data_IF_243200551636
#
_entry.id   IF_243200551636
#
_cell.length_a   1.000
_cell.length_b   1.000
_cell.length_c   1.000
_cell.angle_alpha   90.00
_cell.angle_beta   90.00
_cell.angle_gamma   90.00
#
_symmetry.space_group_name_H-M   'P 1'
#
loop_
_entity.id
_entity.type
_entity.pdbx_description
1 polymer ?
#
# COMPACT_ATOMS: atom_id res chain seq x y z
N UNK A 1 49.84 24.94 -5.51
CA UNK A 1 49.20 25.49 -4.92
C UNK A 1 47.76 26.02 -5.32
N UNK A 2 46.72 25.64 -4.64
CA UNK A 2 45.12 26.33 -5.36
C UNK A 2 44.88 27.45 -4.74
N UNK A 3 44.10 28.71 -5.41
CA UNK A 3 43.85 29.98 -4.77
C UNK A 3 42.02 30.68 -5.07
N UNK A 4 41.34 30.95 -4.30
CA UNK A 4 40.11 31.19 -4.70
C UNK A 4 39.69 33.08 -4.72
N UNK A 5 39.47 33.70 -5.97
CA UNK A 5 39.44 34.82 -5.65
C UNK A 5 37.90 35.39 -5.81
N UNK A 6 37.51 36.12 -5.14
CA UNK A 6 35.60 36.08 -5.26
C UNK A 6 35.80 37.89 -6.19
N UNK A 7 35.08 37.31 -7.52
CA UNK A 7 34.67 38.67 -8.46
C UNK A 7 33.46 39.22 -8.65
N UNK A 8 33.39 40.98 -8.89
CA UNK A 8 32.08 41.21 -9.29
C UNK A 8 32.03 40.84 -10.89
N UNK A 9 31.36 40.67 -11.56
CA UNK A 9 31.31 40.32 -13.02
C UNK A 9 30.04 40.97 -13.28
N UNK A 10 29.43 41.33 -12.80
CA UNK A 10 27.92 42.13 -13.42
C UNK A 10 27.65 43.28 -13.81
N UNK A 11 27.21 44.08 -14.55
CA UNK A 11 26.87 45.37 -15.13
C UNK A 11 25.32 45.84 -14.05
N UNK A 12 25.04 45.14 -13.09
CA UNK A 12 23.39 45.28 -12.53
C UNK A 12 24.48 46.30 -10.93
N UNK A 13 23.69 47.01 -10.63
CA UNK A 13 24.01 47.64 -9.43
C UNK A 13 24.30 46.50 -8.21
N UNK A 14 22.94 45.66 -8.23
CA UNK A 14 23.24 44.92 -7.13
C UNK A 14 23.49 42.89 -7.96
N UNK A 15 24.49 42.13 -7.31
CA UNK A 15 24.92 40.80 -8.01
C UNK A 15 25.30 39.77 -7.27
N UNK A 16 25.55 38.87 -7.19
CA UNK A 16 25.84 37.82 -7.03
C UNK A 16 27.23 37.49 -7.13
N UNK A 17 28.32 37.38 -6.39
CA UNK A 17 29.50 37.26 -6.61
C UNK A 17 30.33 36.19 -7.68
N UNK A 18 31.05 36.17 -8.27
CA UNK A 18 31.52 35.16 -9.08
C UNK A 18 32.86 34.55 -7.81
N UNK A 19 32.46 33.35 -7.78
CA UNK A 19 34.32 32.40 -7.12
C UNK A 19 34.67 32.14 -8.94
N UNK A 20 36.57 32.11 -8.38
CA UNK A 20 36.91 31.73 -9.43
C UNK A 20 38.27 31.07 -9.09
N UNK A 21 38.60 29.77 -9.11
CA UNK A 21 39.49 28.69 -8.48
C UNK A 21 40.73 29.03 -9.58
N UNK A 22 41.80 29.23 -9.19
CA UNK A 22 42.75 28.75 -9.74
C UNK A 22 44.22 28.02 -9.48
N UNK A 23 44.62 27.32 -10.39
CA UNK A 23 45.82 26.19 -9.67
C UNK A 23 46.43 26.35 -10.93
N UNK A 24 47.90 25.69 -10.58
CA UNK A 24 48.78 24.94 -11.41
C UNK A 24 49.10 23.72 -11.45
N UNK A 25 49.00 23.26 -12.05
CA UNK A 25 49.44 21.71 -12.47
C UNK A 25 50.09 21.35 -13.71
N UNK A 26 50.82 19.86 -13.64
CA UNK A 26 52.00 19.88 -15.31
C UNK A 26 52.13 20.87 -15.72
N UNK A 27 52.72 22.36 -15.31
CA UNK A 27 52.96 23.14 -15.70
C UNK A 27 51.85 24.17 -16.56
N UNK A 28 50.80 23.74 -16.72
CA UNK A 28 49.97 24.28 -16.77
C UNK A 28 48.75 24.91 -16.11
N UNK A 29 47.97 26.37 -16.18
CA UNK A 29 47.56 26.79 -15.70
C UNK A 29 45.95 27.05 -15.81
N UNK A 30 45.18 26.45 -14.78
CA UNK A 30 43.91 25.87 -14.78
C UNK A 30 42.82 27.11 -14.04
N UNK A 31 41.80 28.01 -14.56
CA UNK A 31 41.00 28.60 -14.31
C UNK A 31 39.52 28.56 -14.63
N UNK A 32 39.06 27.82 -13.58
CA UNK A 32 37.40 27.77 -13.33
C UNK A 32 36.88 29.15 -12.45
N UNK A 33 35.49 29.33 -13.08
CA UNK A 33 34.37 30.12 -12.34
C UNK A 33 33.02 29.73 -12.06
N UNK A 34 32.83 29.97 -11.03
CA UNK A 34 31.25 29.18 -10.46
C UNK A 34 30.52 30.97 -9.83
N UNK A 35 29.40 30.70 -9.98
CA UNK A 35 28.59 32.35 -9.60
C UNK A 35 28.10 31.35 -8.12
N UNK A 36 28.11 32.16 -6.82
CA UNK A 36 27.65 31.86 -5.43
C UNK A 36 26.42 32.55 -5.35
N UNK A 37 25.61 32.39 -4.14
CA UNK A 37 24.41 32.97 -3.93
C UNK A 37 24.68 34.38 -2.86
N UNK A 38 26.05 34.72 -3.01
CA UNK A 38 26.79 35.75 -1.72
C UNK A 38 26.22 37.13 -2.64
N UNK A 39 25.25 37.91 -2.45
CA UNK A 39 24.84 39.33 -3.12
C UNK A 39 25.26 40.34 -2.62
N UNK A 40 25.93 41.47 -3.43
CA UNK A 40 26.62 42.43 -3.11
C UNK A 40 26.06 43.17 -3.85
N UNK A 41 26.47 44.81 -3.56
CA UNK A 41 26.22 46.06 -4.44
C UNK A 41 27.78 46.44 -5.14
N UNK A 42 27.95 47.05 -6.83
CA UNK A 42 28.93 47.19 -7.49
C UNK A 42 29.90 48.01 -6.33
N UNK A 43 29.05 49.52 -6.20
CA UNK A 43 29.91 50.47 -4.87
C UNK A 43 30.38 49.67 -3.67
N UNK A 44 29.75 49.49 -2.70
CA UNK A 44 30.11 48.34 -2.03
C UNK A 44 31.50 47.37 -2.36
N UNK A 45 31.32 46.54 -3.25
CA UNK A 45 32.14 45.32 -3.49
C UNK A 45 33.55 46.48 -3.74
N UNK A 46 33.24 47.61 -4.97
CA UNK A 46 34.75 48.49 -5.32
C UNK A 46 35.48 49.53 -4.57
N UNK A 47 34.62 49.83 -3.54
CA UNK A 47 34.75 50.72 -3.17
C UNK A 47 35.02 50.73 -1.25
N UNK A 48 34.22 50.02 -0.99
CA UNK A 48 33.80 49.52 0.62
C UNK A 48 34.68 48.51 1.30
N UNK A 49 34.57 47.12 0.42
CA UNK A 49 35.32 45.78 1.00
C UNK A 49 36.50 45.88 1.16
N UNK A 50 37.30 45.96 0.34
CA UNK A 50 38.54 45.89 1.00
C UNK A 50 39.57 47.39 1.43
N UNK A 51 39.00 48.53 1.81
CA UNK A 51 39.37 49.69 2.15
C UNK A 51 38.48 50.06 3.34
N UNK A 52 39.73 50.64 4.36
CA UNK A 52 39.59 51.11 6.38
C UNK A 52 38.23 51.73 5.65
N UNK A 53 37.15 51.32 6.85
CA UNK A 53 35.92 51.98 7.18
C UNK A 53 36.02 52.19 8.19
N UNK A 54 35.41 53.73 8.67
CA UNK A 54 34.97 54.60 10.39
C UNK A 54 33.91 54.16 10.24
N UNK A 55 32.99 53.66 9.29
CA UNK A 55 31.48 53.56 9.64
C UNK A 55 31.24 52.23 10.11
N UNK A 56 30.23 51.70 10.81
CA UNK A 56 30.37 50.46 11.81
C UNK A 56 29.69 49.87 10.92
N UNK A 57 28.27 50.05 10.42
CA UNK A 57 27.87 49.49 9.70
C UNK A 57 28.65 48.83 8.27
N UNK A 58 29.50 49.64 7.51
CA UNK A 58 30.32 48.76 6.57
C UNK A 58 31.33 48.21 7.34
N UNK A 59 32.22 48.31 8.63
CA UNK A 59 32.70 47.69 9.27
C UNK A 59 32.47 46.24 9.28
N UNK A 60 30.77 46.01 9.54
CA UNK A 60 29.77 45.07 10.22
C UNK A 60 29.52 44.36 8.64
N UNK A 61 29.29 45.03 8.07
CA UNK A 61 28.92 43.97 6.23
C UNK A 61 30.07 43.83 6.08
N UNK A 62 31.33 44.50 5.82
CA UNK A 62 32.95 43.88 5.62
C UNK A 62 33.24 42.53 6.77
N UNK A 63 32.50 42.38 7.69
CA UNK A 63 33.37 41.02 9.04
C UNK A 63 32.30 40.04 8.31
N UNK A 64 31.08 40.36 8.11
CA UNK A 64 29.84 39.44 7.78
C UNK A 64 30.15 38.43 6.45
N UNK A 65 30.41 39.49 5.17
CA UNK A 65 30.70 39.29 3.56
C UNK A 65 32.27 37.91 4.12
N UNK A 66 33.06 38.37 4.40
CA UNK A 66 34.42 37.59 4.58
C UNK A 66 34.03 36.24 5.26
N UNK A 67 33.11 36.66 6.46
CA UNK A 67 32.89 35.40 6.63
C UNK A 67 32.37 34.41 6.05
N UNK A 68 31.37 34.40 5.07
CA UNK A 68 30.72 33.93 4.67
C UNK A 68 31.77 33.41 3.15
N UNK A 69 32.90 34.67 2.78
CA UNK A 69 33.52 33.88 1.76
C UNK A 69 34.39 33.18 2.10
N UNK A 70 35.24 33.58 3.24
CA UNK A 70 35.67 32.06 3.89
C UNK A 70 35.37 30.74 4.32
N UNK A 71 34.10 30.90 4.47
CA UNK A 71 33.38 29.48 4.95
C UNK A 71 33.33 29.05 3.42
N UNK A 72 33.06 29.15 2.38
CA UNK A 72 32.57 29.05 0.77
C UNK A 72 34.68 28.55 0.36
N UNK A 73 35.53 29.22 0.90
CA UNK A 73 36.76 29.00 0.56
C UNK A 73 37.55 28.30 1.10
N UNK A 74 37.02 27.85 2.66
CA UNK A 74 37.17 26.67 3.00
C UNK A 74 37.04 25.64 2.67
N UNK A 75 35.59 25.45 2.65
CA UNK A 75 34.58 24.19 1.92
C UNK A 75 35.40 23.30 0.28
N UNK A 76 35.81 24.81 -0.76
CA UNK A 76 36.39 24.49 -1.90
C UNK A 76 37.10 23.92 -2.21
N UNK A 77 38.61 24.49 -1.09
CA UNK A 77 39.87 23.67 -0.83
C UNK A 77 40.19 22.65 -0.36
N UNK A 78 39.53 22.30 0.86
CA UNK A 78 38.84 20.88 1.07
C UNK A 78 38.61 19.98 0.20
N UNK A 79 37.59 20.20 -0.21
CA UNK A 79 37.11 19.50 -1.73
C UNK A 79 37.83 19.23 -2.84
N UNK A 80 38.60 20.40 -3.19
CA UNK A 80 39.80 20.91 -3.98
C UNK A 80 41.03 19.51 -3.54
N UNK A 81 41.69 19.32 -2.03
CA UNK A 81 42.74 18.67 -1.70
C UNK A 81 42.22 17.17 -1.44
N UNK A 82 41.03 16.61 -1.87
CA UNK A 82 40.69 15.24 -1.76
C UNK A 82 40.21 14.55 -3.01
N UNK A 83 40.88 15.08 -4.22
CA UNK A 83 40.63 14.67 -5.66
C UNK A 83 41.53 15.08 -6.54
N UNK A 84 41.80 14.33 -7.56
CA UNK A 84 43.19 13.89 -8.41
C UNK A 84 43.06 15.72 -8.89
N UNK A 85 43.51 16.59 -9.59
CA UNK A 85 43.44 17.96 -9.93
C UNK A 85 42.98 18.02 -11.60
N UNK A 86 43.50 16.88 -11.89
CA UNK A 86 42.75 16.30 -13.41
C UNK A 86 41.09 16.81 -13.38
N UNK A 87 40.80 15.82 -12.70
CA UNK A 87 39.34 15.37 -12.76
C UNK A 87 38.89 17.11 -12.68
N UNK A 88 39.34 18.11 -12.06
CA UNK A 88 38.60 19.41 -11.93
C UNK A 88 38.18 20.07 -13.05
N UNK A 89 36.89 20.40 -12.94
CA UNK A 89 36.39 21.11 -14.02
C UNK A 89 35.19 21.96 -13.12
N UNK A 90 34.31 23.35 -14.48
CA UNK A 90 34.07 23.97 -14.59
C UNK A 90 32.66 23.59 -13.54
N UNK A 91 32.03 22.06 -13.57
CA UNK A 91 30.87 21.77 -13.36
C UNK A 91 31.10 20.87 -11.85
N UNK A 92 32.58 20.55 -11.62
CA UNK A 92 32.61 20.01 -10.54
C UNK A 92 33.05 21.12 -9.60
N UNK A 93 33.48 22.52 -9.87
CA UNK A 93 33.23 23.84 -8.96
C UNK A 93 31.95 24.00 -8.74
N UNK A 94 31.31 24.12 -9.43
CA UNK A 94 29.38 24.39 -9.46
C UNK A 94 28.73 23.30 -8.44
N UNK A 95 29.30 21.90 -8.78
CA UNK A 95 28.51 21.15 -7.88
C UNK A 95 29.21 21.47 -6.10
N UNK A 96 30.37 21.81 -6.02
CA UNK A 96 30.76 22.01 -4.65
C UNK A 96 30.37 23.67 -4.21
N UNK A 97 30.10 24.00 -4.88
CA UNK A 97 29.18 25.49 -3.98
C UNK A 97 27.71 25.05 -4.08
N UNK A 98 26.97 24.05 -4.85
CA UNK A 98 25.77 23.01 -4.44
C UNK A 98 25.88 22.57 -3.44
N UNK A 99 26.28 21.69 -2.92
CA UNK A 99 27.16 20.87 -2.08
C UNK A 99 27.15 21.45 -0.67
N UNK A 100 27.87 23.31 -0.69
CA UNK A 100 28.01 23.95 0.18
C UNK A 100 26.34 24.12 0.75
N UNK A 101 25.87 25.17 -0.17
CA UNK A 101 24.36 25.93 -0.32
C UNK A 101 23.25 24.76 -0.01
N UNK A 102 23.75 22.96 -0.07
CA UNK A 102 22.40 22.16 0.16
C UNK A 102 23.69 21.06 -0.12
N UNK A 103 23.98 20.89 1.42
CA UNK A 103 24.60 19.96 1.73
C UNK A 103 24.16 18.30 1.35
N UNK A 104 24.74 17.29 1.15
CA UNK A 104 23.79 15.86 0.76
C UNK A 104 23.68 15.82 2.31
N UNK A 105 22.49 15.33 2.53
CA UNK A 105 22.01 14.95 4.03
C UNK A 105 22.53 13.50 4.17
N UNK A 106 23.44 13.67 5.14
CA UNK A 106 24.17 12.74 5.67
C UNK A 106 23.55 11.40 5.16
N UNK A 107 23.97 10.48 4.75
CA UNK A 107 23.42 9.00 4.78
C UNK A 107 21.98 9.00 6.25
N UNK A 108 20.92 9.25 5.91
CA UNK A 108 20.29 8.71 7.41
C UNK A 108 20.88 7.33 7.90
N UNK A 109 21.09 7.44 8.82
CA UNK A 109 21.77 5.71 9.78
C UNK A 109 19.75 5.14 9.13
N UNK A 110 20.34 3.76 9.19
CA UNK A 110 19.10 3.35 8.68
C UNK A 110 18.89 2.57 10.43
N UNK A 111 17.89 2.67 10.34
CA UNK A 111 16.85 2.48 12.13
C UNK A 111 17.02 1.38 12.06
N UNK A 112 17.51 0.53 13.46
CA UNK A 112 17.36 -0.57 13.95
C UNK A 112 16.47 -1.56 14.88
N UNK A 113 15.56 0.15 15.24
CA UNK A 113 14.37 -0.32 15.72
C UNK A 113 13.10 -0.78 14.84
N UNK A 114 12.48 -1.16 15.11
CA UNK A 114 11.28 -1.68 14.42
C UNK A 114 10.02 -0.83 13.54
N UNK A 115 10.07 -0.08 14.38
CA UNK A 115 8.68 0.88 14.26
C UNK A 115 9.69 2.46 13.25
N UNK A 116 10.64 2.90 14.09
CA UNK A 116 11.26 3.62 12.52
C UNK A 116 11.47 2.86 10.81
N UNK A 117 12.16 1.62 11.41
CA UNK A 117 12.66 0.52 10.18
C UNK A 117 11.29 0.54 9.15
N UNK A 118 10.16 0.52 9.34
CA UNK A 118 8.24 0.51 8.47
C UNK A 118 8.49 1.48 8.55
N UNK A 119 8.61 2.96 8.47
CA UNK A 119 8.47 4.03 7.88
C UNK A 119 9.96 4.17 7.00
N UNK A 120 11.19 4.09 6.99
CA UNK A 120 12.04 3.76 6.06
C UNK A 120 11.50 2.86 5.10
N UNK A 121 11.00 1.60 5.35
CA UNK A 121 11.13 0.56 4.36
C UNK A 121 9.79 0.80 3.38
N UNK A 122 9.12 2.07 3.84
CA UNK A 122 7.71 2.46 3.14
C UNK A 122 8.19 3.57 2.04
N UNK A 123 9.07 4.22 2.42
CA UNK A 123 10.15 5.16 1.47
C UNK A 123 10.88 4.33 0.63
N UNK A 124 11.58 3.79 1.27
CA UNK A 124 12.53 3.02 0.78
C UNK A 124 11.78 2.00 -0.89
N UNK A 125 10.39 2.29 -0.40
CA UNK A 125 9.75 0.91 -1.83
C UNK A 125 8.84 1.48 -1.97
N UNK A 126 9.03 3.19 -1.97
CA UNK A 126 7.51 3.94 -2.09
C UNK A 126 6.94 3.85 -3.42
N UNK A 127 7.51 3.47 -4.37
CA UNK A 127 7.36 3.42 -6.07
C UNK A 127 6.83 1.69 -6.19
N UNK A 128 7.06 1.13 -5.56
CA UNK A 128 6.29 0.03 -5.34
C UNK A 128 4.87 -0.80 -4.69
N UNK A 129 4.81 -0.26 -3.53
CA UNK A 129 3.86 -0.15 -2.60
C UNK A 129 2.90 0.57 -2.97
N UNK A 130 1.10 -0.11 -3.37
CA UNK A 130 0.17 0.35 -3.58
C UNK A 130 -0.57 0.96 -2.10
N UNK A 131 -1.15 1.89 -2.45
CA UNK A 131 -1.52 2.71 -1.36
C UNK A 131 -2.42 1.75 -0.03
N UNK A 132 -3.28 0.71 -0.56
CA UNK A 132 -4.30 0.22 0.43
C UNK A 132 -2.76 -1.20 1.22
N UNK A 133 -1.52 -1.36 0.63
CA UNK A 133 -0.47 -1.98 1.31
C UNK A 133 -0.22 -1.13 2.15
N UNK A 134 0.55 0.36 1.76
CA UNK A 134 0.89 0.89 2.61
C UNK A 134 -0.10 1.34 3.76
N UNK A 135 -1.03 1.52 3.62
CA UNK A 135 -1.83 1.66 4.96
C UNK A 135 -1.95 0.44 5.69
N UNK A 136 -2.09 -0.74 4.94
CA UNK A 136 -1.70 -1.90 5.98
C UNK A 136 -0.51 -2.06 6.52
N UNK A 137 0.77 -1.35 6.49
CA UNK A 137 1.87 -1.08 7.22
C UNK A 137 1.76 -0.11 8.54
N UNK A 138 0.87 1.00 7.83
CA UNK A 138 0.66 1.61 9.27
C UNK A 138 0.26 1.26 9.96
N UNK A 139 -1.15 0.41 9.92
CA UNK A 139 -1.94 -0.41 10.65
C UNK A 139 -0.95 -1.19 11.67
N UNK A 140 -0.15 -1.68 11.20
CA UNK A 140 0.93 -2.67 11.87
C UNK A 140 1.62 -2.01 12.86
N UNK A 141 2.35 -1.02 12.22
CA UNK A 141 3.14 -0.04 12.84
C UNK A 141 2.66 0.52 13.92
N UNK A 142 1.34 1.46 13.85
CA UNK A 142 0.44 1.69 15.24
C UNK A 142 0.11 0.51 16.38
N UNK A 143 -0.09 -0.58 16.08
CA UNK A 143 -0.33 -1.87 17.07
C UNK A 143 1.36 -1.97 17.58
N UNK A 144 2.03 -2.22 16.85
CA UNK A 144 3.94 -2.22 17.13
C UNK A 144 4.28 -0.78 18.54
N UNK A 145 4.02 0.15 18.30
CA UNK A 145 3.43 1.59 19.07
C UNK A 145 2.93 0.90 20.46
N UNK A 146 1.51 0.76 20.48
CA UNK A 146 1.06 -0.11 21.16
C UNK A 146 1.65 -0.59 21.99
N UNK A 147 2.50 -1.83 21.30
CA UNK A 147 3.16 -3.09 22.22
C UNK A 147 4.29 -2.98 23.25
N UNK A 148 4.89 -1.38 22.21
CA UNK A 148 6.19 -1.03 22.90
C UNK A 148 5.86 -0.38 24.21
N UNK A 149 4.44 0.48 24.10
CA UNK A 149 3.76 1.02 25.28
C UNK A 149 3.76 0.35 26.04
N UNK A 150 2.74 -0.94 26.13
CA UNK A 150 2.78 -1.91 26.91
C UNK A 150 3.88 -2.11 27.44
N UNK A 151 5.14 -2.98 27.02
CA UNK A 151 5.96 -3.52 27.23
C UNK A 151 6.95 -2.59 28.08
N UNK A 152 6.85 -1.42 27.43
CA UNK A 152 7.47 -0.26 27.73
C UNK A 152 9.00 -0.80 27.65
N UNK A 153 9.01 -0.94 26.54
CA UNK A 153 10.73 -1.34 25.33
C UNK A 153 10.55 -1.16 24.21
N UNK A 154 11.55 -0.63 23.21
CA UNK A 154 11.42 -0.42 22.24
C UNK A 154 11.83 -1.60 21.77
N UNK A 155 11.38 -2.28 20.33
CA UNK A 155 11.60 -3.30 19.77
C UNK A 155 12.76 -3.17 18.76
N UNK A 156 13.84 -3.67 18.92
CA UNK A 156 14.81 -3.90 18.09
C UNK A 156 14.32 -5.11 17.16
N UNK A 157 15.31 -4.71 16.10
CA UNK A 157 15.35 -5.62 14.73
C UNK A 157 15.71 -6.80 14.74
N UNK A 158 17.01 -6.52 15.70
CA UNK A 158 17.69 -7.82 16.39
C UNK A 158 17.07 -8.70 17.44
N UNK A 159 16.27 -8.31 17.96
CA UNK A 159 15.30 -8.94 19.02
C UNK A 159 14.16 -9.82 18.64
N UNK A 160 14.17 -9.92 17.45
CA UNK A 160 12.67 -10.49 16.06
C UNK A 160 13.04 -11.66 16.75
N UNK A 161 12.60 -12.31 17.43
CA UNK A 161 13.33 -13.99 18.03
C UNK A 161 11.96 -14.59 18.55
N UNK A 162 11.84 -15.70 18.98
CA UNK A 162 10.72 -16.60 19.48
C UNK A 162 10.24 -15.69 20.51
N UNK A 163 10.96 -15.56 21.56
CA UNK A 163 10.02 -14.81 22.89
C UNK A 163 9.64 -13.47 21.92
N UNK A 164 9.80 -12.67 21.36
CA UNK A 164 9.13 -11.83 20.78
C UNK A 164 7.68 -12.47 20.23
N UNK A 165 7.71 -13.16 19.55
CA UNK A 165 6.34 -13.87 18.86
C UNK A 165 5.46 -14.37 19.80
N UNK A 166 6.45 -14.72 21.11
CA UNK A 166 5.49 -15.11 22.33
C UNK A 166 4.66 -14.05 22.77
N UNK A 167 5.13 -12.94 22.94
CA UNK A 167 4.77 -11.42 23.59
C UNK A 167 3.65 -11.23 22.66
N UNK A 168 4.16 -11.05 21.04
CA UNK A 168 3.03 -10.72 20.54
C UNK A 168 1.85 -10.98 20.17
N UNK A 169 2.09 -12.55 20.34
CA UNK A 169 0.96 -12.94 20.19
C UNK A 169 -0.02 -13.14 21.62
N UNK A 170 0.12 -12.93 22.45
CA UNK A 170 -0.30 -12.53 24.12
C UNK A 170 -0.89 -11.42 24.00
N UNK A 171 0.03 -10.31 23.61
CA UNK A 171 -0.31 -9.06 23.26
C UNK A 171 -1.62 -8.85 22.89
N UNK A 172 -1.30 -9.51 21.22
CA UNK A 172 -2.55 -9.80 20.27
C UNK A 172 -3.78 -10.73 20.63
N UNK A 173 -3.82 -11.33 21.69
CA UNK A 173 -4.81 -11.94 22.33
C UNK A 173 -5.68 -11.39 23.35
N UNK A 174 -4.51 -10.63 24.13
CA UNK A 174 -5.60 -9.58 24.91
C UNK A 174 -6.37 -8.67 24.83
N UNK A 175 -5.94 -8.20 23.50
CA UNK A 175 -6.96 -7.07 22.66
C UNK A 175 -7.65 -8.19 21.61
N UNK A 176 -8.05 -8.66 21.94
CA UNK A 176 -9.04 -9.79 20.60
C UNK A 176 -9.17 -9.83 19.68
N UNK A 177 -7.55 -9.57 19.28
CA UNK A 177 -7.38 -10.04 17.37
C UNK A 177 -7.88 -11.46 17.31
N UNK A 178 -8.08 -11.50 15.95
CA UNK A 178 -8.28 -13.17 15.82
C UNK A 178 -6.89 -13.57 15.21
N UNK A 179 -6.85 -15.09 15.29
CA UNK A 179 -5.39 -15.75 15.15
C UNK A 179 -4.70 -15.62 13.30
N UNK A 180 -6.10 -15.51 12.63
CA UNK A 180 -5.39 -15.16 11.22
C UNK A 180 -5.27 -14.20 11.05
N UNK A 181 -5.36 -12.86 11.50
CA UNK A 181 -4.93 -11.91 11.80
C UNK A 181 -3.41 -11.63 12.14
N UNK A 182 -3.12 -11.96 13.47
CA UNK A 182 -2.13 -12.54 14.25
C UNK A 182 -0.92 -12.79 13.26
N UNK A 183 -1.22 -14.09 12.42
CA UNK A 183 -0.44 -15.16 11.90
C UNK A 183 -0.07 -13.99 10.68
N UNK A 184 -0.85 -13.22 10.41
CA UNK A 184 -0.82 -12.35 8.70
C UNK A 184 0.14 -11.26 9.07
N UNK A 185 0.28 -10.55 10.04
CA UNK A 185 0.59 -9.51 11.04
C UNK A 185 2.24 -10.13 11.29
N UNK A 186 2.51 -11.13 11.54
CA UNK A 186 3.55 -11.64 11.76
C UNK A 186 4.61 -11.73 10.91
N UNK A 187 3.78 -12.47 9.61
CA UNK A 187 4.65 -12.52 8.67
C UNK A 187 4.87 -11.35 7.70
N UNK A 188 4.32 -10.27 8.11
CA UNK A 188 4.63 -8.95 7.45
C UNK A 188 5.66 -8.45 7.96
N UNK A 189 5.75 -8.40 9.83
CA UNK A 189 6.80 -8.03 10.50
C UNK A 189 8.17 -8.94 10.08
N UNK A 190 8.43 -10.27 10.05
CA UNK A 190 9.08 -11.02 9.29
C UNK A 190 9.68 -9.97 7.84
N UNK A 191 8.52 -9.82 7.06
CA UNK A 191 9.20 -9.44 5.96
C UNK A 191 9.81 -7.76 6.19
N UNK A 192 9.73 -7.03 6.64
CA UNK A 192 10.75 -5.84 7.47
C UNK A 192 12.15 -6.30 7.95
N UNK A 193 11.74 -7.61 8.62
CA UNK A 193 13.12 -7.83 9.54
C UNK A 193 14.08 -8.34 8.02
N UNK A 194 13.21 -9.10 7.45
CA UNK A 194 14.66 -9.58 5.79
C UNK A 194 14.86 -9.05 5.34
N UNK A 195 13.80 -7.46 5.02
CA UNK A 195 14.27 -6.34 4.44
C UNK A 195 15.41 -5.72 5.27
N UNK A 196 15.89 -5.60 6.25
CA UNK A 196 16.38 -5.48 7.21
C UNK A 196 17.79 -5.84 7.55
N UNK A 197 18.00 -7.24 7.02
CA UNK A 197 19.13 -8.02 6.59
C UNK A 197 19.52 -7.57 5.18
N UNK A 198 18.58 -7.88 4.43
CA UNK A 198 19.47 -7.65 3.19
C UNK A 198 20.15 -6.26 2.88
N UNK A 199 19.95 -5.25 3.99
CA UNK A 199 20.11 -3.99 3.46
C UNK A 199 21.84 -3.72 4.67
N UNK A 200 22.13 -5.00 5.37
CA UNK A 200 23.40 -4.98 6.16
C UNK A 200 22.83 -4.63 7.84
N UNK A 201 21.90 -4.59 8.30
CA UNK A 201 21.38 -5.02 9.88
C UNK A 201 20.96 -6.01 10.21
N UNK A 202 21.82 -6.29 11.54
CA UNK A 202 22.26 -7.92 11.79
C UNK A 202 20.08 -8.11 12.36
N UNK A 203 20.25 -9.24 12.15
CA UNK A 203 18.64 -9.71 12.40
C UNK A 203 18.60 -11.33 13.37
N UNK A 204 17.71 -11.45 14.37
CA UNK A 204 18.06 -13.15 15.31
C UNK A 204 18.16 -13.92 13.92
N UNK A 205 19.01 -14.96 14.06
CA UNK A 205 19.00 -16.61 13.63
C UNK A 205 17.04 -17.07 13.53
N UNK A 206 16.66 -17.27 14.51
CA UNK A 206 15.45 -17.37 14.14
C UNK A 206 14.53 -17.01 13.77
N UNK A 207 14.50 -15.90 13.07
CA UNK A 207 13.81 -15.20 12.58
C UNK A 207 12.91 -15.79 11.32
N UNK A 208 13.22 -16.71 10.49
CA UNK A 208 13.22 -17.67 9.58
C UNK A 208 12.29 -18.68 10.03
N UNK A 209 12.61 -19.08 10.81
CA UNK A 209 11.60 -20.01 11.36
C UNK A 209 10.50 -19.85 12.36
N UNK A 210 10.01 -18.25 12.72
CA UNK A 210 8.78 -18.00 13.45
C UNK A 210 7.80 -17.82 12.32
N UNK A 211 6.85 -18.80 13.07
CA UNK A 211 5.47 -19.47 12.49
C UNK A 211 4.52 -18.95 13.28
N UNK A 212 3.36 -19.07 12.60
CA UNK A 212 1.99 -19.18 13.46
C UNK A 212 1.34 -19.76 12.67
N UNK A 213 0.52 -21.01 12.77
CA UNK A 213 -0.80 -21.95 12.10
C UNK A 213 -2.19 -20.63 11.90
N UNK A 214 -2.28 -21.00 10.83
CA UNK A 214 -3.94 -20.69 10.58
C UNK A 214 -5.02 -21.17 10.95
N UNK A 215 -6.29 -20.61 11.64
CA UNK A 215 -7.07 -21.07 11.97
C UNK A 215 -7.91 -21.21 10.72
N UNK A 216 -8.54 -22.44 10.02
CA UNK A 216 -9.22 -22.78 9.52
C UNK A 216 -10.76 -21.95 9.56
N UNK A 217 -11.42 -21.15 8.62
CA UNK A 217 -12.38 -20.75 8.50
C UNK A 217 -13.33 -21.45 7.36
N UNK A 218 -14.88 -21.43 8.01
CA UNK A 218 -15.68 -21.92 7.29
C UNK A 218 -16.04 -21.48 6.09
N UNK A 219 -16.17 -22.17 5.11
CA UNK A 219 -16.62 -21.40 3.83
C UNK A 219 -18.29 -21.18 3.38
N UNK A 220 -18.84 -20.09 3.87
CA UNK A 220 -20.08 -19.95 3.70
C UNK A 220 -20.54 -19.31 2.57
N UNK A 221 -21.38 -20.19 1.56
CA UNK A 221 -21.95 -19.94 0.88
C UNK A 221 -23.72 -19.89 0.63
N UNK A 222 -23.72 -19.24 -0.47
CA UNK A 222 -25.48 -19.30 -1.18
C UNK A 222 -26.15 -20.56 -1.99
N UNK A 223 -26.20 -21.49 -1.85
CA UNK A 223 -27.09 -22.95 -2.55
C UNK A 223 -27.67 -22.19 -3.87
N UNK A 224 -27.99 -23.36 -4.67
CA UNK A 224 -28.97 -23.02 -5.76
C UNK A 224 -30.47 -22.71 -4.87
N UNK A 225 -31.05 -23.64 -4.11
CA UNK A 225 -32.53 -23.15 -2.98
C UNK A 225 -31.84 -22.32 -2.62
N UNK A 226 -30.97 -21.51 -1.81
CA UNK A 226 -31.00 -20.33 -1.26
C UNK A 226 -31.00 -18.98 -2.09
N UNK A 227 -30.99 -19.25 -3.43
CA UNK A 227 -30.73 -18.48 -4.52
C UNK A 227 -32.48 -18.28 -5.36
N UNK A 228 -33.21 -19.48 -5.42
CA UNK A 228 -34.02 -19.76 -5.24
C UNK A 228 -35.34 -18.82 -4.28
N UNK A 229 -34.49 -18.97 -2.75
CA UNK A 229 -35.52 -18.38 -1.91
C UNK A 229 -35.42 -16.95 -2.07
N UNK A 230 -34.49 -16.20 -2.42
CA UNK A 230 -33.73 -15.50 -2.25
C UNK A 230 -34.57 -14.63 -3.94
N UNK A 231 -34.94 -15.38 -5.17
CA UNK A 231 -35.19 -14.80 -5.99
C UNK A 231 -36.68 -14.36 -6.02
N UNK A 232 -37.88 -15.48 -5.36
CA UNK A 232 -39.19 -15.75 -4.93
C UNK A 232 -39.23 -14.38 -3.65
N UNK A 233 -38.82 -13.35 -3.08
CA UNK A 233 -39.15 -12.94 -2.36
C UNK A 233 -39.67 -11.98 -2.87
N UNK A 234 -41.46 -11.91 -2.40
CA UNK A 234 -42.49 -10.75 -2.71
C UNK A 234 -42.12 -9.70 -2.74
N UNK A 235 -42.61 -9.18 -3.49
CA UNK A 235 -42.52 -7.24 -3.73
C UNK A 235 -43.02 -6.21 -2.96
N UNK A 236 -44.01 -6.60 -2.03
CA UNK A 236 -44.01 -5.94 -0.89
C UNK A 236 -43.15 -6.15 -0.15
N UNK A 237 -42.46 -6.94 0.44
CA UNK A 237 -42.05 -7.17 1.43
C UNK A 237 -40.47 -5.95 1.36
N UNK A 238 -40.00 -5.95 -0.26
CA UNK A 238 -38.78 -5.38 -0.70
C UNK A 238 -39.02 -3.63 -0.62
N UNK A 239 -38.11 -2.42 -0.06
CA UNK A 239 -38.30 -1.52 -0.91
C UNK A 239 -37.26 -1.51 -1.73
N UNK A 240 -37.17 -0.17 -2.21
CA UNK A 240 -36.66 -0.43 -3.77
C UNK A 240 -34.79 -0.46 -3.64
N UNK A 241 -34.30 0.11 -2.62
CA UNK A 241 -33.11 -0.04 -2.22
C UNK A 241 -32.77 -1.32 -1.99
N UNK A 242 -33.61 -2.20 -1.17
CA UNK A 242 -33.62 -3.74 -1.44
C UNK A 242 -33.78 -4.96 -2.49
N UNK A 243 -34.52 -4.11 -3.46
CA UNK A 243 -34.73 -5.13 -4.59
C UNK A 243 -33.33 -4.70 -5.26
N UNK A 244 -32.93 -3.55 -4.77
CA UNK A 244 -31.48 -3.07 -5.98
C UNK A 244 -30.62 -4.26 -5.54
N UNK A 245 -30.24 -4.25 -4.11
CA UNK A 245 -29.19 -5.15 -3.51
C UNK A 245 -29.26 -6.80 -3.83
N UNK A 246 -30.80 -7.11 -3.53
CA UNK A 246 -31.19 -8.67 -4.35
C UNK A 246 -30.99 -8.72 -5.65
N UNK A 247 -31.52 -7.63 -6.60
CA UNK A 247 -31.14 -7.86 -8.07
C UNK A 247 -28.93 -7.95 -7.91
N UNK A 248 -28.22 -7.20 -7.23
CA UNK A 248 -26.87 -6.96 -7.18
C UNK A 248 -26.15 -7.96 -6.61
N UNK A 249 -27.23 -8.75 -5.68
CA UNK A 249 -26.27 -10.07 -5.06
C UNK A 249 -26.56 -11.47 -6.18
N UNK A 250 -27.87 -11.57 -7.00
CA UNK A 250 -27.97 -12.69 -7.16
C UNK A 250 -27.19 -12.34 -8.77
N UNK A 251 -26.84 -11.05 -9.48
CA UNK A 251 -25.87 -10.78 -10.16
C UNK A 251 -24.23 -11.21 -10.09
N UNK A 252 -23.64 -10.99 -8.74
CA UNK A 252 -22.82 -11.34 -8.12
C UNK A 252 -22.94 -12.82 -7.78
N UNK A 253 -23.70 -13.44 -7.42
CA UNK A 253 -23.95 -15.23 -7.31
C UNK A 253 -23.54 -15.64 -8.93
N UNK A 254 -23.93 -14.93 -9.89
CA UNK A 254 -24.20 -15.99 -11.77
C UNK A 254 -22.76 -15.12 -12.29
N UNK A 255 -22.35 -14.57 -11.66
CA UNK A 255 -21.04 -13.42 -12.67
C UNK A 255 -19.78 -14.17 -11.87
N UNK A 256 -19.81 -14.28 -10.82
CA UNK A 256 -18.45 -15.00 -10.07
C UNK A 256 -17.58 -13.36 -9.64
N UNK A 257 -18.07 -12.13 -9.65
CA UNK A 257 -16.68 -10.89 -9.81
C UNK A 257 -16.82 -10.73 -8.29
N UNK A 258 -15.73 -9.73 -8.21
CA UNK A 258 -15.35 -9.04 -7.05
C UNK A 258 -16.43 -8.18 -6.56
N UNK A 259 -16.69 -7.41 -5.55
CA UNK A 259 -17.45 -5.90 -5.03
C UNK A 259 -16.96 -5.49 -5.99
N UNK A 260 -15.59 -4.92 -6.18
CA UNK A 260 -15.37 -4.13 -6.89
C UNK A 260 -15.54 -4.00 -8.24
N UNK A 261 -15.28 -5.22 -8.64
CA UNK A 261 -15.39 -4.88 -10.42
C UNK A 261 -17.47 -5.22 -10.48
N UNK A 262 -17.89 -5.71 -9.91
CA UNK A 262 -19.20 -6.09 -10.63
C UNK A 262 -20.59 -5.00 -10.09
N UNK A 263 -20.03 -4.35 -9.08
CA UNK A 263 -21.10 -2.87 -8.91
C UNK A 263 -20.26 -1.83 -9.77
N UNK A 264 -19.56 -2.41 -11.02
CA UNK A 264 -19.10 -0.91 -11.76
C UNK A 264 -19.42 -1.27 -13.33
N UNK A 265 -20.84 -2.47 -13.22
CA UNK A 265 -21.04 -2.83 -14.57
C UNK A 265 -21.69 -2.16 -14.98
N UNK A 266 -21.80 -1.70 -16.32
CA UNK A 266 -22.37 -1.11 -16.97
C UNK A 266 -23.12 -1.71 -18.51
N UNK A 267 -24.41 -1.18 -18.99
CA UNK A 267 -24.76 -1.82 -20.40
C UNK A 267 -23.67 -1.94 -21.48
N UNK A 268 -23.12 -0.73 -21.51
CA UNK A 268 -22.27 -0.23 -22.33
C UNK A 268 -20.82 -1.45 -22.49
N UNK A 269 -20.66 -1.92 -21.43
CA UNK A 269 -19.57 -3.56 -21.05
C UNK A 269 -20.33 -4.54 -21.79
N UNK A 270 -21.59 -4.58 -22.46
CA UNK A 270 -22.08 -5.66 -22.62
C UNK A 270 -21.99 -5.72 -24.33
N UNK A 271 -21.56 -6.91 -24.75
CA UNK A 271 -21.76 -6.77 -26.13
C UNK A 271 -22.45 -8.74 -26.49
N UNK A 272 -23.29 -8.74 -27.73
CA UNK A 272 -23.58 -9.78 -28.27
C UNK A 272 -22.39 -10.18 -29.29
N UNK A 273 -22.54 -11.45 -29.44
CA UNK A 273 -21.22 -12.34 -29.96
C UNK A 273 -21.82 -13.60 -30.52
N UNK A 274 -21.68 -14.26 -31.24
CA UNK A 274 -22.52 -15.23 -32.09
C UNK A 274 -23.64 -15.74 -30.86
N UNK A 275 -24.89 -14.72 -30.65
CA UNK A 275 -25.51 -15.31 -29.97
C UNK A 275 -25.71 -15.04 -28.48
N UNK A 276 -24.58 -14.83 -28.40
CA UNK A 276 -23.99 -15.08 -26.64
C UNK A 276 -24.23 -13.99 -26.30
N UNK A 277 -24.62 -12.99 -24.75
CA UNK A 277 -24.47 -11.90 -24.13
C UNK A 277 -22.90 -12.18 -23.57
N UNK A 278 -21.99 -11.24 -23.77
CA UNK A 278 -20.58 -11.13 -22.72
C UNK A 278 -20.62 -9.95 -21.85
N UNK A 279 -19.77 -10.21 -20.63
CA UNK A 279 -19.63 -8.49 -20.66
C UNK A 279 -18.14 -8.27 -20.67
N UNK A 280 -17.85 -7.33 -20.79
CA UNK A 280 -16.25 -6.84 -20.68
C UNK A 280 -15.49 -5.89 -20.10
N UNK A 281 -14.68 -6.39 -18.70
CA UNK A 281 -14.53 -5.26 -17.54
C UNK A 281 -12.87 -5.56 -17.35
N UNK A 282 -12.10 -4.36 -16.75
CA UNK A 282 -10.78 -4.81 -16.46
C UNK A 282 -10.80 -4.93 -14.64
N UNK A 283 -10.60 -6.18 -14.31
CA UNK A 283 -10.36 -6.11 -13.04
C UNK A 283 -9.82 -5.10 -12.23
N UNK A 284 -10.32 -4.32 -10.95
CA UNK A 284 -9.32 -3.81 -10.06
C UNK A 284 -8.24 -4.07 -9.62
N UNK A 285 -8.49 -4.98 -8.89
CA UNK A 285 -7.27 -5.67 -8.24
C UNK A 285 -6.15 -6.12 -9.15
N UNK A 286 -6.67 -6.49 -10.19
CA UNK A 286 -5.27 -7.18 -10.93
C UNK A 286 -4.96 -6.86 -12.68
N UNK A 287 -5.91 -5.49 -12.81
CA UNK A 287 -5.74 -4.94 -14.14
C UNK A 287 -6.00 -5.90 -15.18
N UNK A 288 -7.07 -6.92 -14.89
CA UNK A 288 -6.89 -7.89 -15.74
C UNK A 288 -7.91 -7.89 -16.83
N UNK A 289 -7.91 -7.44 -18.03
CA UNK A 289 -9.35 -7.46 -18.77
C UNK A 289 -9.92 -8.85 -18.91
N UNK A 290 -11.19 -8.87 -18.88
CA UNK A 290 -11.90 -10.25 -18.73
C UNK A 290 -13.11 -10.44 -19.19
N UNK A 291 -13.41 -11.40 -20.45
CA UNK A 291 -14.84 -12.14 -21.07
C UNK A 291 -15.53 -12.34 -20.47
N UNK A 292 -16.69 -12.39 -19.64
CA UNK A 292 -17.71 -13.57 -19.21
C UNK A 292 -18.77 -13.44 -19.60
N UNK A 293 -19.49 -14.70 -19.74
CA UNK A 293 -20.82 -14.97 -20.24
C UNK A 293 -22.06 -14.21 -19.28
N UNK A 294 -22.86 -13.79 -19.74
CA UNK A 294 -23.70 -13.52 -18.72
C UNK A 294 -24.71 -14.88 -18.65
N UNK A 295 -25.17 -14.94 -17.69
CA UNK A 295 -25.72 -16.18 -17.24
C UNK A 295 -27.55 -16.12 -17.46
N UNK A 296 -28.47 -16.49 -18.03
CA UNK A 296 -29.71 -16.08 -17.83
C UNK A 296 -30.39 -15.59 -16.78
N UNK A 297 -29.84 -16.29 -15.85
CA UNK A 297 -30.44 -15.36 -14.48
C UNK A 297 -29.75 -13.76 -14.38
N UNK A 298 -29.08 -13.07 -14.83
CA UNK A 298 -28.07 -11.90 -15.18
C UNK A 298 -28.74 -11.31 -16.19
N UNK A 299 -29.51 -11.85 -17.15
CA UNK A 299 -30.37 -11.37 -18.50
C UNK A 299 -31.85 -10.93 -18.48
N UNK A 300 -32.53 -12.09 -17.14
CA UNK A 300 -34.07 -11.47 -16.60
C UNK A 300 -33.74 -10.42 -15.82
N UNK A 301 -32.24 -9.65 -14.76
CA UNK A 301 -32.70 -9.14 -14.14
C UNK A 301 -32.21 -7.64 -15.18
N UNK A 302 -31.76 -7.81 -15.80
CA UNK A 302 -31.55 -6.82 -17.04
C UNK A 302 -32.50 -6.44 -17.87
N UNK A 303 -33.73 -7.50 -18.16
CA UNK A 303 -34.73 -7.13 -18.36
C UNK A 303 -35.63 -6.69 -17.82
N UNK A 304 -36.15 -6.97 -16.68
CA UNK A 304 -36.75 -6.04 -15.27
C UNK A 304 -36.18 -4.76 -15.39
N UNK A 305 -34.73 -4.18 -15.81
CA UNK A 305 -34.52 -3.30 -15.41
C UNK A 305 -34.40 -2.01 -16.53
N UNK A 306 -34.92 -2.88 -18.01
CA UNK A 306 -34.35 -1.90 -18.82
C UNK A 306 -33.42 -1.97 -19.97
N UNK A 307 -32.69 -3.31 -20.17
CA UNK A 307 -31.49 -3.36 -20.34
C UNK A 307 -30.06 -2.64 -19.19
N UNK A 308 -30.25 -2.34 -18.08
CA UNK A 308 -29.71 -1.70 -17.29
C UNK A 308 -29.30 -2.33 -16.10
N UNK A 309 -27.61 -2.24 -15.61
CA UNK A 309 -27.32 -2.79 -13.92
C UNK A 309 -28.36 -1.71 -13.12
N UNK A 310 -28.53 -2.85 -12.10
CA UNK A 310 -29.05 -2.12 -10.97
C UNK A 310 -28.22 -0.66 -10.42
N UNK A 311 -28.78 -0.06 -9.90
CA UNK A 311 -27.54 1.43 -9.64
C UNK A 311 -26.95 1.07 -8.28
N UNK A 312 -25.77 2.18 -8.25
CA UNK A 312 -24.65 1.64 -7.41
C UNK A 312 -24.79 1.82 -5.99
N UNK A 313 -24.39 0.81 -5.27
CA UNK A 313 -24.58 1.41 -3.67
C UNK A 313 -22.93 0.73 -3.45
N UNK A 314 -22.43 1.63 -2.52
CA UNK A 314 -21.34 1.70 -1.07
C UNK A 314 -21.28 0.25 -0.64
N UNK A 315 -19.93 -0.51 -1.02
CA UNK A 315 -19.84 -1.46 -0.42
C UNK A 315 -19.92 -2.07 0.99
N UNK A 316 -20.46 -1.24 2.06
CA UNK A 316 -20.68 -0.84 3.33
C UNK A 316 -22.22 -1.00 3.53
N UNK A 317 -22.92 -0.27 2.64
CA UNK A 317 -24.55 -0.22 2.66
C UNK A 317 -25.09 -1.73 2.00
N UNK A 318 -23.88 -2.19 0.66
CA UNK A 318 -24.55 -3.27 0.07
C UNK A 318 -24.52 -4.68 0.96
N UNK A 319 -23.67 -4.79 1.77
CA UNK A 319 -23.20 -5.36 2.77
C UNK A 319 -24.59 -5.49 3.92
N UNK A 320 -24.67 -4.78 4.19
CA UNK A 320 -26.35 -4.20 4.68
C UNK A 320 -27.02 -4.91 4.63
N UNK A 321 -27.28 -4.49 3.82
CA UNK A 321 -28.90 -4.97 2.59
C UNK A 321 -28.91 -6.24 2.10
N UNK A 322 -27.94 -6.68 2.28
CA UNK A 322 -27.97 -8.61 0.97
C UNK A 322 -27.93 -9.06 2.61
N UNK A 323 -28.09 -8.55 3.98
CA UNK A 323 -27.79 -9.14 5.11
C UNK A 323 -29.83 -9.64 5.26
N UNK A 324 -30.31 -7.95 5.18
CA UNK A 324 -31.99 -7.87 5.46
C UNK A 324 -32.50 -8.92 4.27
N UNK A 325 -31.68 -8.38 2.55
CA UNK A 325 -32.83 -9.54 1.69
C UNK A 325 -32.36 -11.13 2.23
N UNK A 326 -31.32 -11.83 2.69
CA UNK A 326 -31.27 -13.17 3.00
C UNK A 326 -31.60 -13.20 4.21
N UNK A 327 -32.39 -12.32 4.88
CA UNK A 327 -33.42 -12.60 6.40
C UNK A 327 -34.51 -12.70 6.00
N UNK A 328 -35.31 -11.87 5.05
CA UNK A 328 -36.46 -11.39 4.23
C UNK A 328 -36.60 -13.15 3.67
N UNK A 329 -35.88 -13.51 3.05
CA UNK A 329 -35.88 -15.07 1.91
C UNK A 329 -35.57 -16.44 3.31
N UNK A 330 -35.62 -16.04 4.57
CA UNK A 330 -35.70 -17.29 5.62
C UNK A 330 -34.62 -18.07 5.51
N UNK A 331 -33.11 -17.12 5.12
CA UNK A 331 -31.69 -18.20 5.62
C UNK A 331 -31.34 -17.88 6.45
N UNK A 332 -31.93 -18.66 7.58
CA UNK A 332 -31.58 -18.45 8.84
C UNK A 332 -30.90 -19.49 10.10
N UNK A 333 -30.19 -20.67 8.81
CA UNK A 333 -29.34 -22.04 9.12
C UNK A 333 -28.51 -21.59 10.32
N UNK A 334 -28.56 -22.27 11.47
CA UNK A 334 -27.69 -22.08 12.53
C UNK A 334 -25.76 -22.28 11.69
N UNK A 335 -24.96 -21.37 11.20
CA UNK A 335 -23.95 -21.30 10.72
C UNK A 335 -22.72 -21.20 11.10
N UNK A 336 -21.50 -22.04 11.53
CA UNK A 336 -20.53 -21.61 12.04
C UNK A 336 -20.01 -20.62 11.10
N UNK A 337 -19.59 -19.53 11.92
CA UNK A 337 -18.36 -18.40 10.82
C UNK A 337 -18.49 -17.21 11.68
N UNK A 338 -17.67 -16.03 11.28
CA UNK A 338 -17.51 -14.92 12.33
C UNK A 338 -17.60 -13.51 11.55
N UNK A 339 -18.30 -13.05 12.96
CA UNK A 339 -18.65 -11.67 12.43
C UNK A 339 -18.04 -10.35 13.04
N UNK A 340 -18.20 -9.26 12.65
CA UNK A 340 -17.66 -7.96 13.68
C UNK A 340 -18.62 -7.69 14.81
N UNK A 341 -17.83 -7.83 15.90
CA UNK A 341 -18.89 -7.78 16.95
C UNK A 341 -17.99 -6.66 17.85
N UNK A 342 -18.58 -5.87 18.63
CA UNK A 342 -18.66 -4.94 19.99
C UNK A 342 -17.70 -5.35 21.08
N UNK A 343 -16.36 -5.22 21.14
CA UNK A 343 -15.64 -5.68 22.17
C UNK A 343 -16.13 -5.72 23.58
N UNK A 344 -16.85 -4.38 23.70
CA UNK A 344 -17.35 -3.99 24.85
C UNK A 344 -18.48 -2.81 24.60
N UNK A 345 -19.52 -2.76 25.03
CA UNK A 345 -20.50 -2.32 24.50
C UNK A 345 -20.23 -0.91 24.88
N UNK A 346 -20.39 0.15 24.20
CA UNK A 346 -19.86 1.70 24.00
C UNK A 346 -18.19 1.75 23.52
N UNK A 347 -17.29 0.87 23.73
CA UNK A 347 -15.72 0.77 23.49
C UNK A 347 -15.52 1.58 21.26
N UNK A 348 -16.57 1.55 20.72
CA UNK A 348 -16.90 1.67 19.59
C UNK A 348 -15.40 0.21 19.09
N UNK A 349 -14.95 -0.33 19.24
CA UNK A 349 -13.88 -1.23 19.07
C UNK A 349 -14.59 -2.31 18.80
N UNK A 350 -14.62 -2.95 16.97
CA UNK A 350 -14.72 -4.52 16.77
C UNK A 350 -13.91 -4.82 16.42
N UNK A 351 -14.41 -6.52 16.90
CA UNK A 351 -13.32 -7.41 16.99
C UNK A 351 -13.83 -8.77 16.10
N UNK A 352 -13.11 -9.80 14.83
CA UNK A 352 -13.92 -10.67 14.58
C UNK A 352 -14.27 -11.55 15.61
N UNK A 353 -15.58 -12.02 15.85
CA UNK A 353 -15.86 -13.26 16.95
C UNK A 353 -16.21 -14.33 16.26
N UNK A 354 -15.89 -15.04 16.27
CA UNK A 354 -15.91 -17.00 15.56
C UNK A 354 -17.03 -17.26 16.57
N UNK A 355 -18.17 -17.92 15.91
CA UNK A 355 -19.71 -18.31 16.31
C UNK A 355 -19.99 -19.60 15.75
N UNK A 356 -21.15 -19.33 16.14
CA UNK A 356 -22.63 -20.09 15.65
C UNK A 356 -23.47 -18.86 15.32
N UNK A 357 -23.53 -18.02 13.95
CA UNK A 357 -24.96 -17.02 13.57
C UNK A 357 -25.70 -17.59 12.74
N UNK A 358 -26.86 -17.19 12.53
CA UNK A 358 -28.31 -17.42 11.82
C UNK A 358 -27.04 -16.76 10.27
N UNK A 359 -27.57 -17.91 9.26
CA UNK A 359 -26.92 -17.74 7.80
C UNK A 359 -26.43 -16.51 7.41
N UNK A 360 -27.52 -15.35 7.76
CA UNK A 360 -28.20 -14.11 6.91
C UNK A 360 -26.96 -13.06 7.63
N UNK A 361 -26.40 -13.06 8.87
CA UNK A 361 -25.95 -12.46 9.75
C UNK A 361 -24.09 -12.56 8.95
N UNK A 362 -23.94 -13.73 8.52
CA UNK A 362 -22.10 -13.93 8.20
C UNK A 362 -22.53 -13.50 6.59
N UNK A 363 -23.43 -13.49 5.69
CA UNK A 363 -23.39 -13.12 4.43
C UNK A 363 -22.72 -11.71 4.34
N UNK A 364 -21.60 -11.25 3.44
CA UNK A 364 -20.72 -10.40 3.02
C UNK A 364 -20.61 -10.70 1.11
N UNK A 365 -19.82 -9.39 0.43
CA UNK A 365 -20.23 -9.06 -0.73
C UNK A 365 -18.99 -10.17 -1.40
N UNK A 366 -18.36 -11.08 -0.68
CA UNK A 366 -17.13 -11.99 -1.04
C UNK A 366 -18.75 -13.39 -1.60
N UNK A 367 -19.67 -13.52 -0.84
CA UNK A 367 -20.49 -14.67 -1.05
C UNK A 367 -21.07 -14.65 -2.47
N UNK A 368 -21.13 -13.53 -3.02
CA UNK A 368 -21.91 -14.09 -4.50
C UNK A 368 -20.61 -14.82 -5.34
N UNK A 369 -19.19 -13.87 -5.19
CA UNK A 369 -18.22 -14.87 -5.93
C UNK A 369 -18.01 -16.29 -5.27
N UNK A 370 -18.09 -16.72 -4.31
CA UNK A 370 -18.13 -18.04 -3.87
C UNK A 370 -19.21 -18.94 -3.64
N UNK A 371 -20.57 -18.68 -4.10
CA UNK A 371 -21.23 -19.22 -4.24
C UNK A 371 -21.50 -19.65 -5.70
N UNK A 372 -21.11 -18.57 -6.86
CA UNK A 372 -21.11 -18.98 -7.65
C UNK A 372 -19.79 -19.98 -8.33
N UNK A 373 -18.89 -19.81 -7.29
CA UNK A 373 -17.68 -21.26 -7.68
C UNK A 373 -17.59 -22.48 -6.80
N UNK A 374 -18.68 -22.18 -5.71
CA UNK A 374 -19.14 -23.60 -5.17
C UNK A 374 -19.93 -24.42 -5.72
N UNK A 375 -20.84 -23.76 -6.05
CA UNK A 375 -22.55 -24.21 -6.83
C UNK A 375 -22.17 -24.47 -8.11
N UNK A 376 -21.37 -24.09 -8.69
CA UNK A 376 -20.93 -24.67 -10.40
C UNK A 376 -19.93 -25.86 -10.35
N UNK A 377 -18.65 -25.73 -9.28
CA UNK A 377 -17.95 -26.49 -9.74
C UNK A 377 -18.87 -28.01 -8.93
N UNK A 378 -18.12 -29.06 -9.75
CA UNK A 378 -18.50 -30.00 -10.24
C UNK A 378 -19.19 -30.40 -11.88
N UNK A 379 -19.72 -29.24 -12.09
CA UNK A 379 -20.72 -29.00 -13.27
C UNK A 379 -20.18 -28.36 -14.15
N UNK A 380 -19.51 -27.22 -14.27
CA UNK A 380 -18.74 -26.66 -15.41
C UNK A 380 -16.94 -26.94 -15.13
N UNK A 381 -16.37 -26.79 -15.99
CA UNK A 381 -14.82 -27.67 -15.36
C UNK A 381 -14.55 -26.16 -15.32
N UNK A 382 -13.13 -27.33 -14.39
CA UNK A 382 -12.74 -26.29 -13.12
C UNK A 382 -11.95 -25.25 -13.87
N UNK A 383 -11.39 -25.07 -15.21
CA UNK A 383 -10.75 -24.04 -15.77
C UNK A 383 -11.01 -22.68 -16.57
N UNK A 384 -12.61 -23.18 -16.53
CA UNK A 384 -13.62 -22.11 -16.97
C UNK A 384 -14.06 -21.18 -15.48
N UNK A 385 -13.84 -21.90 -14.41
CA UNK A 385 -14.76 -21.46 -13.02
C UNK A 385 -13.30 -20.71 -12.42
N UNK A 386 -11.60 -21.37 -12.82
CA UNK A 386 -10.89 -20.25 -12.37
C UNK A 386 -10.63 -19.05 -13.52
N UNK A 387 -10.95 -19.24 -14.63
CA UNK A 387 -10.92 -18.23 -15.42
C UNK A 387 -11.46 -16.80 -15.11
N UNK A 388 -13.28 -17.39 -15.02
CA UNK A 388 -14.23 -16.59 -14.46
C UNK A 388 -14.41 -16.19 -13.36
N UNK A 389 -13.68 -16.87 -12.40
CA UNK A 389 -13.46 -16.36 -10.90
C UNK A 389 -11.83 -15.18 -10.83
N UNK A 390 -11.03 -15.05 -12.00
CA UNK A 390 -9.82 -14.83 -11.61
C UNK A 390 -8.92 -15.33 -10.64
N UNK A 391 -9.22 -16.25 -10.08
CA UNK A 391 -7.75 -17.03 -9.62
C UNK A 391 -6.36 -17.26 -10.39
N UNK A 392 -5.44 -17.09 -9.69
CA UNK A 392 -3.95 -17.44 -10.34
C UNK A 392 -3.63 -18.57 -10.30
N UNK A 393 -4.29 -19.72 -9.30
CA UNK A 393 -3.99 -21.11 -9.45
C UNK A 393 -4.99 -21.84 -8.88
N UNK A 394 -4.94 -23.06 -9.59
CA UNK A 394 -5.73 -24.06 -8.91
C UNK A 394 -6.02 -24.34 -7.37
N UNK A 395 -4.82 -24.91 -6.96
CA UNK A 395 -5.19 -24.33 -5.03
C UNK A 395 -5.43 -23.48 -4.74
N UNK A 396 -5.17 -22.10 -5.16
CA UNK A 396 -6.06 -21.07 -4.52
C UNK A 396 -7.62 -21.15 -4.73
N UNK A 397 -8.04 -22.02 -6.01
CA UNK A 397 -9.67 -21.76 -6.14
C UNK A 397 -9.91 -22.81 -5.23
N UNK A 398 -9.12 -24.39 -5.27
CA UNK A 398 -10.23 -24.69 -4.06
C UNK A 398 -9.98 -24.73 -3.04
N UNK A 399 -9.16 -24.49 -2.03
CA UNK A 399 -8.92 -23.56 -1.17
C UNK A 399 -9.86 -22.14 -0.45
N UNK A 400 -10.70 -21.76 -2.24
CA UNK A 400 -11.71 -20.50 -1.78
C UNK A 400 -12.80 -21.49 -1.74
N UNK A 401 -13.42 -22.01 -2.28
CA UNK A 401 -14.14 -22.93 -2.06
C UNK A 401 -14.51 -24.01 -1.05
N UNK A 402 -13.43 -24.54 -0.44
CA UNK A 402 -13.45 -25.08 1.08
C UNK A 402 -13.82 -26.65 0.58
N UNK A 403 -13.46 -27.07 -0.54
CA UNK A 403 -13.48 -28.76 -0.86
C UNK A 403 -12.22 -29.42 -0.43
N UNK A 404 -12.63 -30.48 0.62
CA UNK A 404 -11.29 -31.70 0.91
C UNK A 404 -11.39 -32.22 -0.21
N UNK A 405 -9.79 -32.92 -0.52
CA UNK A 405 -10.16 -34.78 -1.04
C UNK A 405 -10.97 -35.53 -0.96
N UNK A 406 -11.91 -35.65 0.63
CA UNK A 406 -13.07 -36.20 0.43
C UNK A 406 -14.52 -35.91 -0.55
N UNK A 407 -14.43 -34.51 -0.70
CA UNK A 407 -15.04 -33.98 -1.75
C UNK A 407 -14.40 -34.16 -3.10
N UNK A 408 -13.78 -34.59 -3.80
CA UNK A 408 -12.87 -34.68 -4.55
C UNK A 408 -13.05 -36.10 -4.99
N UNK A 409 -12.79 -37.02 -3.91
CA UNK A 409 -13.10 -38.42 -4.08
C UNK A 409 -14.53 -38.86 -4.10
N UNK A 410 -15.88 -37.86 -3.55
CA UNK A 410 -17.08 -38.39 -4.14
C UNK A 410 -17.77 -37.78 -5.30
N UNK A 411 -17.21 -36.76 -6.07
CA UNK A 411 -17.18 -36.00 -7.37
C UNK A 411 -16.36 -36.69 -8.32
N UNK A 412 -15.56 -37.83 -7.96
CA UNK A 412 -15.10 -38.88 -9.15
C UNK A 412 -15.88 -40.01 -9.05
N UNK A 413 -16.53 -40.78 -8.02
CA UNK A 413 -17.44 -41.65 -8.48
C UNK A 413 -18.85 -40.98 -9.46
N UNK A 414 -18.39 -40.06 -9.57
CA UNK A 414 -19.67 -40.15 -11.06
C UNK A 414 -19.24 -39.75 -12.20
N UNK A 415 -17.67 -40.36 -12.37
CA UNK A 415 -17.34 -40.59 -13.28
C UNK A 415 -16.98 -42.24 -14.15
N UNK A 416 -17.72 -43.32 -12.94
CA UNK A 416 -17.78 -44.56 -13.33
C UNK A 416 -18.46 -45.13 -12.42
#
# INVERSE_FOLDING_TARGET
MASINFLYRSTKDKANLNLRLLYRYNAKDYVFGAKTKVEVSKYYWSKQHKNKSKDIEITNLQTEINNELNKIENHVLKAFNSVNPESITKDWLTSQLDYYYNPPTEDKAIPKDLINYIDFYIEYRKHEIKKRTKSKFTVIKHKLERLESFRKKQILIADVNDSFKNEFVSYCKSESYAQNTIQRELAIIKTFCKHARFVGIETHPQLDSLMLEKEKVAKIYLSFEDLTKIENISKDKLTDSLDNAKDWLIISCYTGQRISDFMRFTKEQIRIENGKHLIEFTQQKTDKTMTVPLHPKVLEILHKRNGSFPYKISDQKYNDFIKDVCELAEINEPTKGSKMVETQKGSKIFRKQSGTYKKHELVTSHIGRRSFATNFYGTIPTTYLIYITGHSTEAMFLNYIGKSNKDLALEITKYF
#
